data_IF_512360806726
#
_entry.id   IF_512360806726
#
_cell.length_a   1.000
_cell.length_b   1.000
_cell.length_c   1.000
_cell.angle_alpha   90.00
_cell.angle_beta   90.00
_cell.angle_gamma   90.00
#
_symmetry.space_group_name_H-M   'P 1'
#
loop_
_entity.id
_entity.type
_entity.pdbx_description
1 polymer ?
#
# COMPACT_ATOMS: atom_id res chain seq x y z
N UNK A 1 28.26 2.03 -7.11
CA UNK A 1 27.16 2.67 -6.31
C UNK A 1 26.07 1.31 -6.62
N UNK A 2 25.15 0.46 -5.73
CA UNK A 2 24.49 -0.64 -6.24
C UNK A 2 23.38 -0.16 -5.92
N UNK A 3 22.68 -0.34 -7.21
CA UNK A 3 21.21 0.08 -7.56
C UNK A 3 19.98 -0.86 -6.21
N UNK A 4 20.60 -1.57 -5.63
CA UNK A 4 19.55 -2.37 -4.61
C UNK A 4 19.15 -1.22 -3.48
N UNK A 5 20.09 -0.07 -3.14
CA UNK A 5 19.58 0.64 -2.16
C UNK A 5 18.41 1.90 -2.80
N UNK A 6 18.14 1.88 -4.04
CA UNK A 6 16.69 2.51 -4.89
C UNK A 6 15.60 1.66 -4.76
N UNK A 7 15.81 0.55 -4.46
CA UNK A 7 15.00 -0.82 -4.52
C UNK A 7 13.66 -0.53 -3.60
N UNK A 8 14.20 -0.34 -2.34
CA UNK A 8 13.09 0.22 -1.27
C UNK A 8 11.87 1.14 -1.22
N UNK A 9 12.85 2.61 -2.05
CA UNK A 9 12.38 3.52 -2.88
C UNK A 9 11.37 3.53 -4.06
N UNK A 10 11.92 2.91 -4.74
CA UNK A 10 10.71 2.31 -5.80
C UNK A 10 9.63 1.84 -5.52
N UNK A 11 9.61 0.59 -4.93
CA UNK A 11 9.15 -0.31 -4.85
C UNK A 11 7.63 0.63 -3.58
N UNK A 12 8.40 1.12 -2.49
CA UNK A 12 7.19 1.47 -1.48
C UNK A 12 6.67 2.85 -2.59
N UNK A 13 7.03 3.74 -3.67
CA UNK A 13 6.71 4.86 -4.26
C UNK A 13 5.54 4.06 -5.00
N UNK A 14 5.75 2.95 -5.88
CA UNK A 14 4.92 1.74 -6.52
C UNK A 14 3.40 1.73 -5.63
N UNK A 15 3.43 1.05 -4.24
CA UNK A 15 2.53 1.00 -3.32
C UNK A 15 1.98 2.41 -3.25
N UNK A 16 2.78 3.12 -2.77
CA UNK A 16 2.06 4.34 -2.11
C UNK A 16 1.36 5.25 -3.53
N UNK A 17 2.01 4.94 -4.89
CA UNK A 17 1.19 5.74 -6.12
C UNK A 17 -0.29 4.65 -6.04
N UNK A 18 -0.39 3.51 -6.28
CA UNK A 18 -1.19 2.48 -6.46
C UNK A 18 -2.29 2.67 -5.29
N UNK A 19 -2.18 2.73 -4.12
CA UNK A 19 -3.14 2.85 -2.71
C UNK A 19 -3.40 4.25 -3.52
N UNK A 20 -2.95 5.62 -3.82
CA UNK A 20 -3.67 6.82 -3.70
C UNK A 20 -4.23 6.81 -4.80
N UNK A 21 -3.87 5.65 -6.20
CA UNK A 21 -4.96 6.07 -7.18
C UNK A 21 -6.48 4.91 -7.12
N UNK A 22 -6.08 4.07 -6.50
CA UNK A 22 -7.28 3.38 -6.11
C UNK A 22 -8.18 4.12 -4.98
N UNK A 23 -7.29 4.98 -4.20
CA UNK A 23 -8.57 5.65 -3.56
C UNK A 23 -9.26 7.06 -3.76
N UNK A 24 -8.50 7.38 -5.06
CA UNK A 24 -8.82 8.67 -5.94
C UNK A 24 -10.17 8.23 -6.93
N UNK A 25 -9.89 6.73 -7.38
CA UNK A 25 -10.65 6.26 -8.62
C UNK A 25 -12.22 5.78 -7.93
N UNK A 26 -11.80 5.31 -6.88
CA UNK A 26 -13.02 4.51 -6.03
C UNK A 26 -14.40 5.63 -5.56
N UNK A 27 -13.49 6.74 -5.37
CA UNK A 27 -14.50 8.06 -4.87
C UNK A 27 -15.00 8.51 -5.89
N UNK A 28 -14.77 8.13 -7.63
CA UNK A 28 -15.66 8.50 -8.31
C UNK A 28 -16.94 7.43 -8.04
N UNK A 29 -16.88 6.70 -7.35
CA UNK A 29 -17.99 5.28 -7.99
C UNK A 29 -19.37 6.24 -6.40
N UNK A 30 -19.11 6.77 -5.67
CA UNK A 30 -19.62 7.56 -4.33
C UNK A 30 -19.76 8.55 -4.55
N UNK A 31 -19.93 9.06 -5.96
CA UNK A 31 -20.91 10.34 -6.31
C UNK A 31 -22.20 10.14 -6.81
N UNK A 32 -23.22 11.40 -6.15
CA UNK A 32 -24.36 11.32 -6.24
C UNK A 32 -25.31 10.94 -7.51
N UNK A 33 -24.67 11.27 -8.67
CA UNK A 33 -25.02 11.53 -9.98
C UNK A 33 -25.04 10.39 -10.81
N UNK A 34 -23.78 9.27 -10.19
CA UNK A 34 -23.40 8.31 -10.90
C UNK A 34 -24.10 6.79 -9.69
N UNK A 35 -24.78 7.25 -8.54
CA UNK A 35 -24.90 6.28 -7.37
C UNK A 35 -25.80 4.79 -8.38
N UNK A 36 -26.72 4.95 -8.97
CA UNK A 36 -27.78 3.75 -9.79
C UNK A 36 -26.54 3.22 -10.60
N UNK A 37 -26.09 3.61 -11.21
CA UNK A 37 -25.00 3.03 -12.23
C UNK A 37 -24.21 2.11 -11.53
N UNK A 38 -23.37 2.75 -10.76
CA UNK A 38 -22.36 2.47 -9.51
C UNK A 38 -22.72 1.42 -8.59
N UNK A 39 -24.01 1.32 -7.92
CA UNK A 39 -24.55 0.29 -7.47
C UNK A 39 -24.58 -1.11 -8.25
N UNK A 40 -25.02 -0.58 -9.59
CA UNK A 40 -25.03 -2.24 -10.36
C UNK A 40 -23.35 -2.58 -10.53
N UNK A 41 -22.44 -1.60 -10.91
CA UNK A 41 -20.94 -2.35 -11.13
C UNK A 41 -20.22 -2.23 -10.43
N UNK A 42 -20.41 -1.84 -9.29
CA UNK A 42 -19.63 -2.46 -8.22
C UNK A 42 -19.26 -3.68 -7.55
N UNK A 43 -20.11 -4.80 -7.41
CA UNK A 43 -19.70 -5.96 -7.50
C UNK A 43 -19.13 -6.90 -8.82
N UNK A 44 -19.54 -7.18 -9.48
CA UNK A 44 -18.81 -7.12 -10.10
C UNK A 44 -17.34 -6.45 -11.03
N UNK A 45 -17.03 -5.46 -10.55
CA UNK A 45 -16.14 -4.78 -10.50
C UNK A 45 -14.98 -5.15 -9.68
N UNK A 46 -15.31 -5.35 -8.19
CA UNK A 46 -15.11 -5.85 -7.24
C UNK A 46 -14.09 -7.23 -6.98
N UNK A 47 -15.21 -8.23 -7.67
CA UNK A 47 -15.13 -9.62 -8.48
C UNK A 47 -13.55 -9.68 -9.12
N UNK A 48 -13.35 -9.02 -9.57
CA UNK A 48 -12.70 -8.84 -11.07
C UNK A 48 -11.19 -7.92 -10.79
N UNK A 49 -11.24 -6.79 -9.75
CA UNK A 49 -10.54 -6.58 -9.25
C UNK A 49 -9.83 -6.67 -8.58
N UNK A 50 -10.44 -7.50 -7.46
CA UNK A 50 -9.57 -7.64 -5.76
C UNK A 50 -8.79 -9.10 -6.18
N UNK A 51 -8.70 -9.79 -7.27
CA UNK A 51 -7.60 -10.73 -7.23
C UNK A 51 -6.24 -10.71 -7.42
N UNK A 52 -6.39 -9.92 -8.64
CA UNK A 52 -5.19 -8.65 -9.08
C UNK A 52 -4.51 -7.83 -8.58
N UNK A 53 -5.35 -7.34 -7.51
CA UNK A 53 -5.05 -6.18 -6.58
C UNK A 53 -4.29 -6.46 -5.50
N UNK A 54 -4.77 -8.01 -4.92
CA UNK A 54 -4.40 -8.16 -3.73
C UNK A 54 -2.77 -8.62 -4.01
N UNK A 55 -2.45 -9.44 -4.93
CA UNK A 55 -1.24 -9.79 -6.06
C UNK A 55 0.08 -8.71 -5.97
N UNK A 56 -0.79 -7.55 -6.57
CA UNK A 56 0.10 -6.55 -6.55
C UNK A 56 0.68 -6.46 -5.34
N UNK A 57 -0.39 -6.08 -4.15
CA UNK A 57 -0.06 -5.51 -3.37
C UNK A 57 0.91 -6.21 -2.10
N UNK A 58 0.62 -7.64 -2.02
CA UNK A 58 1.80 -8.52 -1.96
C UNK A 58 2.82 -8.61 -2.30
N UNK A 59 3.16 -8.38 -3.34
CA UNK A 59 4.52 -8.18 -4.06
C UNK A 59 5.33 -6.66 -3.53
N UNK A 60 4.41 -5.72 -3.69
CA UNK A 60 4.85 -4.98 -3.44
C UNK A 60 5.65 -4.54 -1.74
N UNK A 61 4.83 -5.20 -1.13
CA UNK A 61 5.16 -5.18 0.40
C UNK A 61 6.44 -6.66 0.50
N UNK A 62 6.17 -7.42 -0.10
CA UNK A 62 7.27 -8.37 -0.26
C UNK A 62 8.76 -7.86 -0.59
N UNK A 63 8.78 -7.33 -1.59
CA UNK A 63 10.02 -6.71 -2.24
C UNK A 63 10.34 -5.40 -1.40
N UNK A 64 9.93 -4.22 -1.06
CA UNK A 64 10.18 -3.39 0.06
C UNK A 64 10.66 -3.83 1.30
N UNK A 65 10.01 -4.80 1.86
CA UNK A 65 10.30 -5.18 3.57
C UNK A 65 11.60 -6.32 3.05
N UNK A 66 11.78 -7.57 1.82
CA UNK A 66 12.60 -8.15 2.00
C UNK A 66 13.93 -8.00 1.51
N UNK A 67 13.88 -6.45 0.83
CA UNK A 67 14.82 -5.46 0.12
C UNK A 67 15.74 -4.78 1.36
N UNK A 68 14.97 -4.38 2.30
CA UNK A 68 14.97 -3.26 3.18
C UNK A 68 15.76 -4.14 4.57
N UNK A 69 15.27 -5.08 4.70
CA UNK A 69 15.93 -5.98 5.73
C UNK A 69 16.96 -6.65 5.05
N UNK A 70 17.07 -7.32 3.59
CA UNK A 70 18.01 -7.53 3.04
C UNK A 70 19.39 -6.49 3.44
N UNK A 71 19.46 -5.29 2.93
CA UNK A 71 20.15 -3.98 2.75
C UNK A 71 20.77 -4.21 4.51
N UNK A 72 19.86 -4.32 5.26
CA UNK A 72 19.93 -3.86 6.42
C UNK A 72 21.01 -5.37 7.45
N UNK A 73 20.35 -6.39 6.69
CA UNK A 73 21.66 -7.17 7.64
C UNK A 73 23.04 -7.62 6.83
N UNK A 74 23.07 -7.39 5.06
CA UNK A 74 24.42 -7.29 4.41
C UNK A 74 25.27 -5.95 4.46
N UNK A 75 24.42 -4.97 4.71
CA UNK A 75 25.29 -3.60 4.50
C UNK A 75 25.02 -2.73 5.67
N UNK A 76 25.69 -3.64 7.06
CA UNK A 76 24.84 -2.93 8.20
C UNK A 76 25.58 -1.97 8.82
N UNK A 77 27.21 -2.44 8.44
CA UNK A 77 28.32 -1.02 9.20
C UNK A 77 28.25 0.02 8.13
N UNK A 78 27.90 -0.03 6.99
CA UNK A 78 28.03 1.43 5.92
C UNK A 78 26.38 2.22 6.15
N UNK A 79 25.23 1.07 6.56
CA UNK A 79 24.31 1.57 6.48
C UNK A 79 24.21 2.35 8.18
N UNK A 80 25.02 2.03 9.11
CA UNK A 80 25.34 2.84 10.62
C UNK A 80 26.07 3.99 10.08
N UNK A 81 26.94 3.75 9.38
CA UNK A 81 28.23 4.85 9.33
C UNK A 81 26.99 6.24 8.52
N UNK A 82 26.06 5.82 7.46
CA UNK A 82 25.33 6.91 6.82
C UNK A 82 24.36 7.43 7.62
N UNK A 83 24.11 6.94 8.67
CA UNK A 83 22.62 6.66 9.69
C UNK A 83 21.52 6.60 8.90
N UNK A 84 21.37 6.16 7.71
CA UNK A 84 20.42 4.95 7.13
C UNK A 84 19.77 3.75 7.68
N UNK A 85 20.44 3.24 8.63
CA UNK A 85 20.02 2.00 9.23
C UNK A 85 19.08 1.47 9.91
N UNK A 86 18.54 2.55 10.98
CA UNK A 86 16.98 2.73 11.15
C UNK A 86 16.07 3.20 10.34
N UNK A 87 16.33 3.59 9.67
CA UNK A 87 15.29 4.10 8.14
C UNK A 87 14.95 3.15 7.23
N UNK A 88 16.03 2.44 6.92
CA UNK A 88 15.69 0.88 5.92
C UNK A 88 14.87 0.17 6.97
N UNK A 89 15.37 0.13 8.27
CA UNK A 89 14.46 -1.02 9.81
C UNK A 89 12.92 -0.39 9.65
N UNK A 90 12.82 0.77 9.78
CA UNK A 90 11.49 1.24 9.92
C UNK A 90 10.68 1.43 8.77
N UNK A 91 11.43 1.24 7.48
CA UNK A 91 10.76 1.37 6.29
C UNK A 91 10.10 0.10 6.03
N UNK A 92 10.83 -1.19 5.85
CA UNK A 92 10.64 -2.98 6.30
C UNK A 92 9.57 -3.24 6.95
N UNK A 93 9.79 -2.44 8.01
CA UNK A 93 8.54 -2.87 8.99
C UNK A 93 7.31 -2.35 9.25
N UNK A 94 7.60 -0.75 8.14
CA UNK A 94 6.02 0.11 7.68
C UNK A 94 5.09 -1.29 6.50
N UNK A 95 6.31 -1.80 5.74
CA UNK A 95 5.71 -2.05 4.56
C UNK A 95 5.17 -3.21 5.00
N UNK A 96 5.29 -3.90 6.04
CA UNK A 96 4.67 -5.29 6.79
C UNK A 96 3.30 -4.57 7.63
N UNK A 97 3.73 -3.75 8.61
CA UNK A 97 2.77 -2.93 9.44
C UNK A 97 1.44 -2.65 8.03
N UNK A 98 1.34 -2.89 6.43
CA UNK A 98 0.23 -2.77 6.04
C UNK A 98 -0.34 -3.65 6.14
N UNK A 99 -0.34 -5.11 6.52
CA UNK A 99 -0.89 -5.75 7.04
C UNK A 99 -1.59 -6.21 8.12
N UNK A 100 -1.62 -5.19 8.93
CA UNK A 100 -2.15 -4.83 10.14
C UNK A 100 -3.56 -4.36 10.11
N UNK A 101 -4.14 -3.69 8.88
CA UNK A 101 -5.42 -3.64 8.13
C UNK A 101 -6.08 -4.38 7.81
N UNK A 102 -5.38 -5.82 7.44
CA UNK A 102 -6.03 -6.91 6.61
C UNK A 102 -7.46 -7.28 7.59
N UNK A 103 -7.63 -7.53 9.03
CA UNK A 103 -8.69 -7.57 9.77
C UNK A 103 -9.64 -7.01 9.58
N UNK A 104 -9.57 -5.71 9.15
CA UNK A 104 -10.46 -4.80 9.44
C UNK A 104 -11.23 -4.58 7.65
N UNK A 105 -10.04 -4.80 6.66
CA UNK A 105 -10.47 -5.02 5.05
C UNK A 105 -10.79 -5.97 4.45
N UNK A 106 -10.53 -7.30 5.08
CA UNK A 106 -11.27 -8.96 4.51
C UNK A 106 -12.57 -8.45 4.95
N UNK A 107 -13.66 -8.58 5.61
CA UNK A 107 -15.14 -8.55 5.91
C UNK A 107 -15.89 -7.42 4.74
N UNK A 108 -15.25 -5.86 4.30
CA UNK A 108 -15.38 -5.05 3.60
C UNK A 108 -14.91 -5.82 2.02
N UNK A 109 -13.85 -6.36 2.09
CA UNK A 109 -13.82 -6.86 0.51
C UNK A 109 -14.79 -7.98 0.20
N UNK A 110 -15.27 -8.56 1.15
CA UNK A 110 -16.20 -9.74 1.04
C UNK A 110 -17.07 -9.26 0.76
N UNK A 111 -17.72 -8.09 1.88
CA UNK A 111 -19.10 -7.60 1.06
C UNK A 111 -19.18 -6.82 -0.27
N UNK A 112 -18.07 -6.20 -0.48
CA UNK A 112 -17.92 -5.54 -1.96
C UNK A 112 -18.28 -7.21 -2.91
N UNK A 113 -17.85 -8.11 -2.96
CA UNK A 113 -18.05 -9.10 -3.61
C UNK A 113 -19.45 -9.90 -3.48
N UNK A 114 -19.93 -9.75 -2.65
CA UNK A 114 -21.26 -10.87 -2.41
C UNK A 114 -22.65 -10.16 -3.18
N UNK A 115 -22.85 -10.81 -4.37
CA UNK A 115 -24.08 -10.04 -5.03
C UNK A 115 -25.60 -10.13 -4.08
N UNK A 116 -25.41 -10.84 -2.84
CA UNK A 116 -26.31 -10.78 -1.97
C UNK A 116 -26.42 -9.44 -1.30
N UNK A 117 -25.10 -8.78 -1.22
CA UNK A 117 -25.43 -7.65 -0.44
C UNK A 117 -25.99 -6.34 -1.10
N UNK A 118 -26.92 -5.65 -0.26
CA UNK A 118 -27.59 -4.42 -0.75
C UNK A 118 -26.31 -3.51 -0.11
N UNK A 119 -26.69 -2.48 -0.78
CA UNK A 119 -26.10 -1.05 -1.02
C UNK A 119 -24.23 -0.59 -1.15
N UNK A 120 -24.44 -1.77 -1.78
CA UNK A 120 -22.61 -1.60 -2.61
C UNK A 120 -21.66 -0.41 -2.46
N UNK A 121 -22.08 0.80 -2.55
CA UNK A 121 -22.17 2.12 -2.35
C UNK A 121 -21.74 2.46 -1.27
N UNK A 122 -22.67 1.87 0.09
CA UNK A 122 -21.94 2.28 1.42
C UNK A 122 -20.95 1.22 1.85
N UNK A 123 -20.96 0.31 1.44
CA UNK A 123 -19.67 -0.91 1.67
C UNK A 123 -18.51 -0.06 1.26
N UNK A 124 -18.08 0.17 -0.06
CA UNK A 124 -17.72 0.98 -1.03
C UNK A 124 -17.19 2.49 -0.06
N UNK A 125 -17.93 3.51 0.78
CA UNK A 125 -17.69 4.37 1.57
C UNK A 125 -16.83 3.97 2.66
N UNK A 126 -16.76 2.90 3.24
CA UNK A 126 -16.16 2.32 4.29
C UNK A 126 -14.84 1.81 4.22
N UNK A 127 -14.66 1.04 2.46
CA UNK A 127 -13.57 0.81 2.21
C UNK A 127 -12.66 1.76 2.21
N UNK A 128 -13.40 3.21 1.56
CA UNK A 128 -12.42 4.34 0.98
C UNK A 128 -11.72 5.14 2.37
N UNK A 129 -12.38 4.56 3.92
CA UNK A 129 -12.46 5.08 4.48
C UNK A 129 -11.13 4.70 5.33
N UNK A 130 -10.87 2.93 5.51
CA UNK A 130 -9.88 2.51 5.60
C UNK A 130 -8.87 2.20 5.17
N UNK A 131 -8.92 2.25 3.64
CA UNK A 131 -7.90 2.24 2.93
C UNK A 131 -7.08 3.44 2.80
N UNK A 132 -7.81 4.42 2.27
CA UNK A 132 -7.06 5.82 2.94
C UNK A 132 -6.66 6.42 3.96
N UNK A 133 -6.82 5.72 5.28
CA UNK A 133 -6.14 5.97 6.48
C UNK A 133 -5.27 5.04 6.34
N UNK A 134 -4.92 4.00 6.38
CA UNK A 134 -3.86 3.00 5.95
C UNK A 134 -2.79 3.68 4.89
N UNK A 135 -3.14 4.30 3.72
CA UNK A 135 -2.76 5.36 2.64
C UNK A 135 -1.74 5.72 3.78
N UNK A 136 -2.58 6.76 4.19
CA UNK A 136 -1.92 7.90 4.58
C UNK A 136 -0.91 7.68 5.88
N UNK A 137 -1.32 6.58 6.50
CA UNK A 137 -0.27 6.74 7.56
C UNK A 137 0.55 5.39 7.27
N UNK A 138 0.54 4.48 7.22
CA UNK A 138 1.03 3.53 7.19
C UNK A 138 2.24 3.39 5.91
N UNK A 139 1.38 3.51 4.55
CA UNK A 139 1.75 3.52 3.33
C UNK A 139 2.81 4.58 3.07
N UNK A 140 2.13 5.83 3.85
CA UNK A 140 3.37 7.18 3.80
C UNK A 140 4.83 7.03 4.15
N UNK A 141 4.25 6.67 5.59
CA UNK A 141 5.30 6.85 6.45
C UNK A 141 6.18 5.66 5.83
N UNK A 142 5.87 4.39 5.58
CA UNK A 142 7.00 3.52 4.67
C UNK A 142 7.86 4.36 3.54
N UNK A 143 6.86 4.83 2.54
CA UNK A 143 7.84 5.98 1.51
C UNK A 143 8.88 7.13 2.27
N UNK A 144 8.33 7.71 3.76
CA UNK A 144 9.55 8.45 3.97
C UNK A 144 10.72 8.23 4.20
N UNK A 145 10.09 6.84 5.33
CA UNK A 145 11.65 6.02 5.63
C UNK A 145 12.42 5.64 4.47
N UNK A 146 11.59 4.96 3.34
CA UNK A 146 12.66 4.20 2.70
C UNK A 146 13.28 5.23 1.62
N UNK A 147 12.72 7.28 1.56
CA UNK A 147 13.23 7.86 0.70
C UNK A 147 14.80 8.40 1.93
N UNK A 148 14.79 8.92 2.73
CA UNK A 148 15.30 9.52 3.73
C UNK A 148 16.47 8.14 3.88
N UNK A 149 16.16 6.96 4.12
CA UNK A 149 17.08 6.03 3.59
C UNK A 149 18.00 5.70 2.47
N UNK A 150 17.19 6.27 1.72
CA UNK A 150 17.81 5.59 0.42
C UNK A 150 19.01 7.24 0.15
N UNK A 151 18.50 8.27 0.24
CA UNK A 151 19.17 9.99 0.04
C UNK A 151 20.58 9.84 1.02
N UNK A 152 20.01 9.09 2.41
CA UNK A 152 21.53 9.59 3.40
C UNK A 152 22.71 8.07 2.54
N UNK A 153 22.08 7.03 2.54
CA UNK A 153 23.02 6.17 1.89
C UNK A 153 23.39 6.36 0.24
N UNK A 154 23.45 7.47 -0.74
CA UNK A 154 23.86 8.09 -2.15
C UNK A 154 24.25 9.21 -1.99
N UNK A 155 23.94 10.32 -0.95
CA UNK A 155 24.91 11.57 -0.85
C UNK A 155 26.15 11.83 -0.27
N UNK A 156 26.68 10.47 -0.46
CA UNK A 156 28.02 10.40 -0.25
C UNK A 156 29.05 11.44 -1.63
#
# INVERSE_FOLDING_TARGET
MTFLYLVPIISSTCSLYFAWDQWFFMRIFLKKDIRAPADRLLTSYWQTFCPPAVTVVLSLISVTSATSFGLVYTSSTLLREKGSYNWFLAGGTLAIGHLVFAPAMMPILQDLQDSNKDNPTKTLRNWVRVHGYRAATVDLACWICCLVATVKTIDA
#
